data_IF_138163528346
#
_entry.id   IF_138163528346
#
_cell.length_a   1.000
_cell.length_b   1.000
_cell.length_c   1.000
_cell.angle_alpha   90.00
_cell.angle_beta   90.00
_cell.angle_gamma   90.00
#
_symmetry.space_group_name_H-M   'P 1'
#
loop_
_entity.id
_entity.type
_entity.pdbx_description
1 polymer ?
#
# COMPACT_ATOMS: atom_id res chain seq x y z
N UNK A 1 -25.79 28.75 -13.88
CA UNK A 1 -26.60 28.27 -15.29
C UNK A 1 -28.11 28.69 -15.19
N UNK A 2 -28.81 29.00 -13.53
CA UNK A 2 -29.86 29.23 -13.64
C UNK A 2 -30.34 30.53 -14.55
N UNK A 3 -29.76 30.51 -15.44
CA UNK A 3 -30.46 31.60 -17.13
C UNK A 3 -30.37 30.85 -18.04
N UNK A 4 -30.33 29.59 -18.07
CA UNK A 4 -29.97 28.53 -19.53
C UNK A 4 -31.06 27.87 -19.56
N UNK A 5 -32.68 27.95 -20.06
CA UNK A 5 -33.77 27.49 -20.45
C UNK A 5 -33.81 26.25 -20.82
N UNK A 6 -32.55 25.65 -21.39
CA UNK A 6 -32.54 24.27 -21.95
C UNK A 6 -32.16 23.20 -20.76
N UNK A 7 -30.96 23.97 -20.22
CA UNK A 7 -30.56 23.22 -19.10
C UNK A 7 -31.70 23.23 -17.74
N UNK A 8 -32.65 23.85 -17.87
CA UNK A 8 -33.51 24.12 -16.84
C UNK A 8 -34.86 22.97 -16.64
N UNK A 9 -34.77 22.81 -18.35
CA UNK A 9 -36.09 22.01 -18.92
C UNK A 9 -35.86 20.54 -18.58
N UNK A 10 -34.46 20.41 -19.17
CA UNK A 10 -33.35 19.37 -18.82
C UNK A 10 -33.51 18.42 -17.44
N UNK A 11 -33.18 19.73 -16.95
CA UNK A 11 -33.36 19.86 -15.44
C UNK A 11 -34.10 18.91 -14.55
N UNK A 12 -35.58 19.78 -14.54
CA UNK A 12 -36.61 19.78 -14.43
C UNK A 12 -37.55 18.20 -14.70
N UNK A 13 -36.88 18.27 -16.27
CA UNK A 13 -37.45 16.77 -16.51
C UNK A 13 -37.00 15.63 -16.10
N UNK A 14 -35.22 16.00 -15.58
CA UNK A 14 -35.08 14.71 -14.81
C UNK A 14 -35.44 14.54 -13.29
N UNK A 15 -35.49 15.46 -12.78
CA UNK A 15 -36.02 15.77 -11.52
C UNK A 15 -37.57 14.94 -11.28
N UNK A 16 -38.16 15.07 -12.46
CA UNK A 16 -39.51 14.60 -12.47
C UNK A 16 -39.78 13.30 -12.57
N UNK A 17 -38.58 12.39 -12.63
CA UNK A 17 -38.61 10.93 -13.83
C UNK A 17 -37.85 10.48 -12.34
N UNK A 18 -37.07 11.31 -11.72
CA UNK A 18 -36.38 10.58 -10.07
C UNK A 18 -37.33 10.80 -9.50
N UNK A 19 -38.42 11.60 -9.05
CA UNK A 19 -39.29 11.06 -7.61
C UNK A 19 -40.73 11.46 -8.08
N UNK A 20 -41.25 11.08 -7.74
CA UNK A 20 -43.34 11.41 -7.48
C UNK A 20 -42.91 12.34 -6.29
N UNK A 21 -43.61 13.56 -6.92
CA UNK A 21 -43.92 14.87 -5.49
C UNK A 21 -43.58 14.62 -4.41
N UNK A 22 -44.92 13.50 -3.91
CA UNK A 22 -44.76 12.92 -2.69
C UNK A 22 -43.88 12.33 -1.75
N UNK A 23 -43.12 11.14 -3.13
CA UNK A 23 -41.51 10.67 -2.45
C UNK A 23 -40.84 11.77 -2.52
N UNK A 24 -40.17 12.87 -3.09
CA UNK A 24 -39.47 14.33 -2.72
C UNK A 24 -39.41 15.02 -2.03
N UNK A 25 -40.74 15.27 -1.64
CA UNK A 25 -41.68 16.05 -0.04
C UNK A 25 -40.99 14.89 1.14
N UNK A 26 -41.26 13.38 0.81
CA UNK A 26 -40.46 12.93 1.80
C UNK A 26 -39.76 12.74 2.11
N UNK A 27 -38.34 12.49 0.87
CA UNK A 27 -37.03 12.53 0.96
C UNK A 27 -36.57 14.16 1.96
N UNK A 28 -37.22 15.21 0.87
CA UNK A 28 -36.72 16.38 1.70
C UNK A 28 -37.25 16.50 3.36
N UNK A 29 -38.13 16.20 3.56
CA UNK A 29 -38.41 16.04 5.43
C UNK A 29 -38.02 15.01 6.46
N UNK A 30 -37.14 13.82 5.70
CA UNK A 30 -36.22 12.74 6.14
C UNK A 30 -34.42 13.44 6.33
N UNK A 31 -34.07 14.34 5.13
CA UNK A 31 -33.28 14.51 5.16
C UNK A 31 -32.79 15.49 6.36
N UNK A 32 -34.32 16.61 6.44
CA UNK A 32 -33.77 17.37 7.26
C UNK A 32 -33.66 17.23 8.21
N UNK A 33 -34.34 16.09 9.34
CA UNK A 33 -34.65 15.32 9.94
C UNK A 33 -33.57 14.64 10.33
N UNK A 34 -32.40 14.30 9.25
CA UNK A 34 -30.76 13.90 10.41
C UNK A 34 -30.15 14.93 10.95
N UNK A 35 -29.69 14.47 12.45
CA UNK A 35 -28.67 15.38 12.56
C UNK A 35 -27.55 14.69 13.60
N UNK A 36 -26.95 14.66 12.56
CA UNK A 36 -25.26 14.07 12.49
C UNK A 36 -24.52 15.02 13.37
N UNK A 37 -24.55 16.56 13.57
CA UNK A 37 -23.26 17.45 14.31
C UNK A 37 -22.43 17.12 14.96
N UNK A 38 -22.79 16.00 16.12
CA UNK A 38 -22.19 15.36 16.81
C UNK A 38 -21.26 14.51 16.49
N UNK A 39 -21.56 14.15 15.20
CA UNK A 39 -20.32 13.25 15.04
C UNK A 39 -18.47 13.92 14.09
N UNK A 40 -19.36 14.94 13.66
CA UNK A 40 -18.32 15.78 13.22
C UNK A 40 -16.66 15.78 13.71
N UNK A 41 -16.37 15.76 15.28
CA UNK A 41 -15.29 16.43 15.58
C UNK A 41 -14.55 14.91 15.49
N UNK A 42 -15.47 13.61 15.46
CA UNK A 42 -15.00 12.01 15.56
C UNK A 42 -13.99 11.75 14.27
N UNK A 43 -14.52 12.66 13.31
CA UNK A 43 -13.69 12.98 11.26
C UNK A 43 -11.99 13.62 12.00
N UNK A 44 -11.16 12.43 12.39
CA UNK A 44 -9.68 12.96 12.43
C UNK A 44 -9.01 12.89 11.43
N UNK A 45 -9.27 12.67 9.90
CA UNK A 45 -8.18 12.66 8.37
C UNK A 45 -8.70 14.13 8.38
N UNK A 46 -7.51 14.37 7.26
CA UNK A 46 -7.86 15.93 6.45
C UNK A 46 -9.26 15.53 5.70
N UNK A 47 -9.66 16.96 5.87
CA UNK A 47 -11.24 16.78 5.39
C UNK A 47 -11.10 18.44 4.65
N UNK A 48 -11.62 18.85 3.30
CA UNK A 48 -12.00 19.45 2.08
C UNK A 48 -13.19 19.86 2.20
N UNK A 49 -13.68 20.86 2.57
CA UNK A 49 -15.32 21.22 2.50
C UNK A 49 -15.40 22.35 1.59
N UNK A 50 -15.47 22.23 0.34
CA UNK A 50 -16.06 22.94 -0.77
C UNK A 50 -17.84 23.94 -0.83
N UNK A 51 -17.30 25.23 -1.09
CA UNK A 51 -18.66 25.70 -1.09
C UNK A 51 -19.16 26.73 -1.60
N UNK A 52 -20.29 26.88 -2.10
CA UNK A 52 -20.13 28.16 -2.95
C UNK A 52 -20.99 29.27 -2.13
N UNK A 53 -20.42 30.62 -1.70
CA UNK A 53 -20.90 31.40 -1.12
C UNK A 53 -22.10 31.92 -1.06
N UNK A 54 -23.00 32.33 -2.17
CA UNK A 54 -24.21 32.40 -2.89
C UNK A 54 -25.28 31.11 -3.26
N UNK A 55 -24.55 30.31 -2.31
CA UNK A 55 -25.66 28.69 -2.62
C UNK A 55 -27.17 28.89 -2.22
N UNK A 56 -28.12 28.84 -3.13
CA UNK A 56 -29.53 28.96 -3.18
C UNK A 56 -30.08 27.74 -2.60
N UNK A 57 -29.65 26.51 -2.11
CA UNK A 57 -29.90 26.04 -1.86
C UNK A 57 -29.52 25.52 -0.10
N UNK A 58 -28.38 25.44 0.20
CA UNK A 58 -27.59 25.39 1.35
C UNK A 58 -26.85 26.67 1.52
N UNK A 59 -26.71 26.92 3.29
CA UNK A 59 -26.26 27.91 3.87
C UNK A 59 -24.99 28.20 3.67
N UNK A 60 -24.03 29.32 3.39
CA UNK A 60 -22.63 29.25 3.76
C UNK A 60 -22.22 28.99 5.02
N UNK A 61 -22.93 29.52 5.92
CA UNK A 61 -22.46 29.19 7.37
C UNK A 61 -22.89 28.12 7.80
N UNK A 62 -23.51 26.53 6.61
CA UNK A 62 -23.30 25.85 7.59
C UNK A 62 -22.19 25.01 6.86
N UNK A 63 -21.30 25.90 6.15
CA UNK A 63 -20.10 24.84 5.33
C UNK A 63 -19.12 25.57 6.49
N UNK A 64 -19.24 26.81 7.07
CA UNK A 64 -17.99 27.41 8.02
C UNK A 64 -18.57 26.85 9.32
N UNK A 65 -19.99 26.10 9.46
CA UNK A 65 -20.00 25.31 10.81
C UNK A 65 -19.48 23.84 10.41
N UNK A 66 -19.78 23.34 9.43
CA UNK A 66 -18.64 21.70 9.39
C UNK A 66 -17.49 22.11 9.41
N UNK A 67 -16.88 23.07 8.96
CA UNK A 67 -15.29 23.01 8.88
C UNK A 67 -14.96 23.68 9.89
N UNK A 68 -15.49 24.10 11.16
CA UNK A 68 -15.19 24.79 12.51
C UNK A 68 -15.17 23.11 13.39
N UNK A 69 -15.81 22.32 13.44
CA UNK A 69 -16.03 21.24 14.18
C UNK A 69 -15.49 19.83 13.13
N UNK A 70 -15.06 19.96 12.64
CA UNK A 70 -13.79 18.90 11.94
C UNK A 70 -12.63 19.49 12.00
N UNK A 71 -11.60 18.12 13.32
CA UNK A 71 -10.52 18.65 13.25
C UNK A 71 -9.63 18.27 11.88
N UNK A 72 -8.26 19.21 11.45
CA UNK A 72 -8.19 19.28 10.74
C UNK A 72 -8.86 19.34 8.81
N UNK A 73 -10.25 20.37 9.17
CA UNK A 73 -11.10 20.35 8.12
C UNK A 73 -10.24 21.73 7.53
N UNK A 74 -10.32 22.07 5.84
CA UNK A 74 -10.03 23.19 4.90
C UNK A 74 -11.21 23.71 4.54
N UNK A 75 -12.13 24.87 4.57
CA UNK A 75 -13.12 25.41 4.03
C UNK A 75 -12.01 25.89 2.76
N UNK A 76 -12.97 25.86 1.60
CA UNK A 76 -12.95 26.86 0.56
C UNK A 76 -13.92 27.25 -0.09
N UNK A 77 -14.42 29.00 0.33
CA UNK A 77 -15.62 29.22 -0.34
C UNK A 77 -15.24 29.52 -1.96
N UNK A 78 -16.12 29.55 -2.49
CA UNK A 78 -16.03 29.46 -4.12
C UNK A 78 -17.15 30.77 -4.47
N UNK A 79 -16.78 31.24 -5.29
CA UNK A 79 -18.22 32.62 -5.74
C UNK A 79 -19.63 31.64 -6.52
N UNK A 80 -20.46 32.26 -6.46
CA UNK A 80 -21.74 31.35 -7.43
C UNK A 80 -22.79 30.93 -6.57
N UNK A 81 -24.19 30.64 -7.33
CA UNK A 81 -24.94 30.85 -6.78
C UNK A 81 -25.77 28.99 -6.87
N UNK A 82 -25.04 28.69 -7.75
CA UNK A 82 -25.43 26.61 -8.71
C UNK A 82 -25.38 25.96 -7.33
N UNK A 83 -25.91 25.21 -6.64
CA UNK A 83 -25.16 24.34 -5.54
C UNK A 83 -25.18 22.97 -6.42
N UNK A 84 -25.30 22.17 -7.78
CA UNK A 84 -24.97 21.20 -8.05
C UNK A 84 -23.19 21.33 -8.62
N UNK A 85 -22.36 20.48 -8.36
CA UNK A 85 -20.99 20.74 -8.45
C UNK A 85 -20.51 20.58 -9.58
N UNK A 86 -21.37 19.70 -10.57
CA UNK A 86 -21.32 19.71 -12.07
C UNK A 86 -21.57 20.63 -13.09
N UNK A 87 -22.16 21.99 -12.24
CA UNK A 87 -22.53 23.20 -12.88
C UNK A 87 -21.80 24.40 -12.45
N UNK A 88 -21.79 25.55 -13.63
CA UNK A 88 -20.61 26.96 -13.49
C UNK A 88 -19.54 26.29 -13.48
N UNK A 89 -18.85 27.12 -12.32
CA UNK A 89 -17.11 27.07 -12.63
C UNK A 89 -16.53 25.83 -12.21
N UNK A 90 -16.39 25.09 -13.15
CA UNK A 90 -16.31 23.26 -12.72
C UNK A 90 -14.38 23.43 -12.23
N UNK A 91 -13.54 23.82 -13.28
CA UNK A 91 -12.16 23.73 -12.71
C UNK A 91 -12.07 24.67 -12.01
N UNK A 92 -12.68 25.31 -10.90
CA UNK A 92 -12.10 26.19 -9.93
C UNK A 92 -12.84 25.04 -8.56
N UNK A 93 -13.68 23.99 -8.88
CA UNK A 93 -13.40 22.99 -7.97
C UNK A 93 -12.41 21.62 -8.22
N UNK A 94 -12.71 21.46 -9.18
CA UNK A 94 -11.26 20.22 -10.01
C UNK A 94 -9.88 20.52 -9.19
N UNK A 95 -9.35 22.09 -9.57
CA UNK A 95 -8.32 22.58 -9.54
C UNK A 95 -8.11 22.21 -7.39
N UNK A 96 -9.00 22.63 -6.60
CA UNK A 96 -8.85 22.46 -5.29
C UNK A 96 -9.06 20.88 -4.65
N UNK A 97 -9.86 20.40 -5.77
CA UNK A 97 -10.06 18.71 -5.05
C UNK A 97 -8.63 17.96 -5.28
N UNK A 98 -7.81 18.37 -7.00
CA UNK A 98 -6.86 17.74 -6.99
C UNK A 98 -5.36 18.22 -6.40
N UNK A 99 -5.61 19.81 -5.62
CA UNK A 99 -4.39 20.29 -4.64
C UNK A 99 -4.73 19.74 -3.48
N UNK A 100 -6.10 19.77 -2.69
CA UNK A 100 -5.82 18.70 -1.92
C UNK A 100 -5.63 17.00 -1.89
N UNK A 101 -6.03 16.36 -3.01
CA UNK A 101 -5.19 14.91 -2.81
C UNK A 101 -4.02 14.81 -3.20
N UNK A 102 -3.36 15.83 -3.99
CA UNK A 102 -1.67 15.68 -3.82
C UNK A 102 -1.27 15.81 -2.76
N UNK A 103 -1.97 16.95 -1.54
CA UNK A 103 -1.34 17.26 -0.32
C UNK A 103 -1.86 16.33 0.38
N UNK A 104 -2.67 15.40 0.65
CA UNK A 104 -3.03 14.53 1.74
C UNK A 104 -2.39 12.95 1.28
N UNK A 105 -1.96 13.08 0.24
CA UNK A 105 -0.66 11.62 0.49
C UNK A 105 0.28 11.84 0.77
N UNK A 106 1.03 12.57 1.91
CA UNK A 106 1.75 12.96 2.74
C UNK A 106 1.66 11.55 4.16
N UNK A 107 0.42 11.50 4.24
CA UNK A 107 0.29 10.78 5.72
C UNK A 107 -0.58 9.71 5.47
N UNK A 108 -0.06 8.61 4.83
CA UNK A 108 -0.44 7.20 4.77
C UNK A 108 0.48 6.69 5.81
N UNK A 109 -0.06 6.10 7.11
CA UNK A 109 0.16 5.45 8.56
C UNK A 109 -0.24 4.23 7.54
N UNK A 110 1.45 3.93 6.54
CA UNK A 110 1.60 2.35 5.74
C UNK A 110 1.89 1.15 7.17
N UNK A 111 1.01 0.47 7.33
CA UNK A 111 1.01 -0.69 8.59
C UNK A 111 2.66 -1.05 8.50
N UNK A 112 3.60 -0.07 9.22
CA UNK A 112 4.85 -0.94 9.34
C UNK A 112 4.93 -1.92 9.87
N UNK A 113 5.03 -3.13 9.77
CA UNK A 113 5.55 -4.04 10.44
C UNK A 113 6.89 -4.47 10.45
N UNK A 114 7.70 -4.94 11.45
CA UNK A 114 8.80 -5.45 11.58
C UNK A 114 8.58 -6.98 11.18
N UNK A 115 9.31 -7.38 9.69
CA UNK A 115 9.35 -8.66 9.24
C UNK A 115 10.81 -9.10 9.08
N UNK A 116 10.84 -10.30 9.10
CA UNK A 116 12.36 -11.25 8.48
C UNK A 116 12.01 -11.51 6.70
N UNK A 117 12.43 -10.70 5.56
CA UNK A 117 12.47 -10.88 4.20
C UNK A 117 13.47 -11.69 4.07
N UNK A 118 13.18 -12.96 3.24
CA UNK A 118 13.66 -13.71 2.45
C UNK A 118 13.51 -13.22 0.86
N UNK A 119 14.64 -13.00 -0.13
CA UNK A 119 14.73 -12.80 -1.15
C UNK A 119 15.14 -13.71 -2.18
N UNK A 120 15.17 -14.56 -2.93
CA UNK A 120 15.59 -15.58 -3.41
C UNK A 120 15.53 -15.21 -4.93
N UNK A 121 16.24 -15.21 -5.78
CA UNK A 121 16.59 -14.90 -7.19
C UNK A 121 17.26 -16.31 -7.77
N UNK A 122 16.20 -16.88 -9.39
CA UNK A 122 16.58 -18.25 -9.62
C UNK A 122 17.51 -17.66 -11.03
N UNK A 123 18.19 -18.62 -11.54
CA UNK A 123 19.12 -18.78 -12.58
C UNK A 123 18.03 -18.39 -13.85
N UNK A 124 18.63 -17.41 -14.59
CA UNK A 124 17.50 -17.17 -15.98
C UNK A 124 18.12 -18.01 -16.84
N UNK A 125 16.75 -18.66 -17.15
CA UNK A 125 16.40 -20.14 -17.91
C UNK A 125 17.10 -20.34 -19.36
N UNK A 126 18.33 -21.24 -19.78
CA UNK A 126 18.68 -21.79 -20.82
C UNK A 126 18.37 -22.76 -21.38
N UNK A 127 17.51 -22.91 -21.32
CA UNK A 127 16.87 -24.80 -21.93
C UNK A 127 15.37 -24.23 -22.88
N UNK A 128 15.37 -25.15 -24.19
CA UNK A 128 14.18 -25.07 -25.00
C UNK A 128 13.30 -25.45 -24.54
N UNK A 129 12.95 -25.66 -22.98
CA UNK A 129 11.53 -26.39 -22.88
C UNK A 129 11.53 -25.56 -21.25
N UNK A 130 11.73 -24.08 -21.27
CA UNK A 130 12.20 -23.30 -20.38
C UNK A 130 10.81 -22.68 -19.22
N UNK A 131 9.44 -23.03 -20.00
CA UNK A 131 8.63 -22.87 -18.52
C UNK A 131 8.33 -23.72 -17.46
N UNK A 132 9.08 -24.84 -18.07
CA UNK A 132 8.62 -25.71 -16.74
C UNK A 132 9.24 -25.97 -15.37
N UNK A 133 10.39 -25.67 -15.83
CA UNK A 133 11.70 -25.30 -14.47
C UNK A 133 11.58 -24.15 -13.43
N UNK A 134 10.95 -23.30 -13.90
CA UNK A 134 10.88 -22.29 -12.98
C UNK A 134 9.54 -21.98 -12.49
N UNK A 135 8.64 -22.50 -13.27
CA UNK A 135 6.94 -23.13 -12.37
C UNK A 135 7.30 -23.73 -11.41
N UNK A 136 8.19 -24.86 -11.85
CA UNK A 136 8.30 -26.06 -10.65
C UNK A 136 9.25 -25.39 -9.25
N UNK A 137 10.01 -24.64 -9.62
CA UNK A 137 10.84 -23.89 -8.67
C UNK A 137 9.88 -23.12 -7.61
N UNK A 138 9.18 -22.04 -8.68
CA UNK A 138 8.64 -21.32 -7.79
C UNK A 138 7.56 -21.66 -6.86
N UNK A 139 6.60 -23.30 -7.35
CA UNK A 139 5.42 -23.92 -6.56
C UNK A 139 6.49 -24.71 -5.29
N UNK A 140 7.54 -25.15 -5.57
CA UNK A 140 8.78 -25.45 -4.61
C UNK A 140 8.86 -24.50 -3.76
N UNK A 141 9.12 -22.92 -3.63
CA UNK A 141 9.26 -22.04 -2.94
C UNK A 141 8.64 -21.66 -2.34
N UNK A 142 7.27 -21.21 -3.04
CA UNK A 142 5.60 -21.18 -2.22
C UNK A 142 5.36 -22.48 -1.03
N UNK A 143 5.62 -23.81 -1.39
CA UNK A 143 5.08 -24.76 -0.31
C UNK A 143 6.11 -25.16 0.91
N UNK A 144 7.86 -24.49 0.70
CA UNK A 144 8.35 -24.51 1.58
C UNK A 144 8.73 -23.18 2.23
N UNK A 145 7.63 -22.24 1.82
CA UNK A 145 7.26 -20.83 2.58
C UNK A 145 6.25 -20.94 3.61
N UNK A 146 5.03 -21.46 2.79
CA UNK A 146 4.06 -21.94 3.76
C UNK A 146 4.42 -23.26 4.90
N UNK A 147 5.01 -24.14 4.33
CA UNK A 147 5.78 -24.96 5.62
C UNK A 147 6.37 -24.38 6.71
N UNK A 148 7.00 -23.62 6.25
CA UNK A 148 7.68 -22.53 7.69
C UNK A 148 6.83 -21.22 7.67
N UNK A 149 5.56 -21.54 7.56
CA UNK A 149 4.70 -19.75 7.94
C UNK A 149 4.80 -18.91 7.35
N UNK A 150 5.70 -18.84 6.62
CA UNK A 150 5.79 -17.60 5.80
C UNK A 150 4.78 -17.29 5.13
N UNK A 151 5.06 -16.18 4.14
CA UNK A 151 4.29 -15.26 3.45
C UNK A 151 4.34 -15.21 2.00
N UNK A 152 3.81 -15.30 0.93
CA UNK A 152 4.73 -15.27 -0.43
C UNK A 152 4.23 -13.69 -0.64
N UNK A 153 5.56 -13.36 -0.32
CA UNK A 153 4.99 -11.32 -1.06
C UNK A 153 4.73 -11.04 -2.40
N UNK A 154 5.79 -11.67 -3.24
CA UNK A 154 6.17 -11.78 -4.48
C UNK A 154 6.62 -13.11 -5.47
N UNK A 155 5.88 -13.43 -6.19
CA UNK A 155 6.74 -14.48 -7.00
C UNK A 155 6.71 -14.15 -8.31
N UNK A 156 7.29 -14.09 -9.52
CA UNK A 156 7.57 -13.81 -10.63
C UNK A 156 8.49 -14.64 -11.38
N UNK A 157 9.17 -14.68 -12.58
CA UNK A 157 10.03 -15.78 -13.20
C UNK A 157 11.38 -15.66 -12.31
N UNK A 158 11.89 -14.31 -12.29
CA UNK A 158 13.04 -13.58 -11.66
C UNK A 158 12.88 -13.20 -10.21
N UNK A 159 11.92 -13.30 -9.83
CA UNK A 159 11.90 -12.49 -8.23
C UNK A 159 10.88 -13.56 -7.19
N UNK A 160 11.67 -14.02 -5.88
CA UNK A 160 10.55 -14.69 -5.39
C UNK A 160 10.67 -13.92 -4.13
N UNK A 161 9.80 -13.46 -3.42
CA UNK A 161 10.39 -12.73 -1.69
C UNK A 161 8.86 -13.28 -1.00
N UNK A 162 9.23 -13.86 -0.10
CA UNK A 162 8.85 -14.25 1.49
C UNK A 162 9.06 -13.09 2.60
N UNK A 163 7.54 -13.00 3.22
CA UNK A 163 7.86 -12.33 4.47
C UNK A 163 7.77 -13.79 5.91
N UNK A 164 8.23 -13.36 6.98
CA UNK A 164 8.22 -14.06 8.18
C UNK A 164 8.25 -13.04 9.23
N UNK A 165 7.31 -13.58 10.65
CA UNK A 165 7.29 -12.72 11.91
C UNK A 165 8.39 -13.42 12.50
N UNK A 166 9.68 -14.13 11.69
CA UNK A 166 11.04 -14.20 12.53
C UNK A 166 11.84 -14.84 12.01
N UNK A 167 13.47 -14.22 12.33
CA UNK A 167 14.46 -14.55 11.53
C UNK A 167 14.83 -16.46 11.38
N UNK A 168 14.63 -17.03 12.37
CA UNK A 168 14.85 -18.60 12.65
C UNK A 168 14.10 -19.36 11.42
N UNK A 169 12.48 -19.05 11.12
CA UNK A 169 12.20 -19.35 10.41
C UNK A 169 12.68 -18.85 8.68
N UNK A 170 12.61 -17.57 8.61
CA UNK A 170 13.04 -17.55 7.40
C UNK A 170 14.74 -18.06 7.00
N UNK A 171 15.48 -18.59 7.92
CA UNK A 171 16.58 -18.68 7.48
C UNK A 171 16.44 -20.26 7.27
N UNK A 172 15.25 -20.79 7.92
CA UNK A 172 15.19 -22.47 7.64
C UNK A 172 14.46 -22.31 6.25
N UNK A 173 14.13 -21.84 6.07
CA UNK A 173 13.17 -21.40 4.90
C UNK A 173 14.00 -21.56 3.36
N UNK A 174 14.88 -20.65 3.88
CA UNK A 174 15.93 -20.31 2.61
C UNK A 174 17.31 -21.20 1.91
N UNK A 175 17.19 -22.07 3.41
CA UNK A 175 18.33 -23.09 3.37
C UNK A 175 17.26 -24.53 2.28
N UNK A 176 15.75 -24.84 3.08
CA UNK A 176 15.19 -25.94 2.61
C UNK A 176 14.84 -25.72 0.89
N UNK A 177 14.92 -23.91 0.54
CA UNK A 177 14.64 -24.10 -0.57
C UNK A 177 15.74 -23.97 -1.33
N UNK A 178 17.37 -23.81 -1.24
CA UNK A 178 18.20 -23.94 -1.49
C UNK A 178 19.22 -25.20 -1.91
N UNK A 179 18.60 -26.26 -0.73
CA UNK A 179 18.35 -27.95 -0.94
C UNK A 179 17.86 -28.16 -1.84
N UNK A 180 16.68 -28.40 -1.73
CA UNK A 180 15.68 -28.97 -2.81
C UNK A 180 15.92 -28.44 -4.46
N UNK A 181 16.10 -26.90 -4.52
CA UNK A 181 17.04 -26.68 -5.76
C UNK A 181 18.12 -27.22 -6.24
N UNK A 182 19.18 -27.56 -5.03
CA UNK A 182 20.43 -28.19 -5.46
C UNK A 182 19.75 -29.65 -6.45
N UNK A 183 18.84 -30.19 -5.77
CA UNK A 183 18.72 -31.40 -6.05
C UNK A 183 18.17 -31.76 -7.23
N UNK A 184 17.41 -30.40 -7.57
CA UNK A 184 17.01 -30.23 -8.92
C UNK A 184 18.37 -30.13 -9.93
N UNK A 185 19.72 -30.01 -9.88
CA UNK A 185 20.84 -29.36 -10.02
C UNK A 185 20.69 -27.75 -10.36
N UNK A 186 20.06 -27.21 -10.09
CA UNK A 186 19.32 -25.54 -10.02
C UNK A 186 20.21 -24.67 -8.39
N UNK A 187 21.30 -23.35 -8.90
CA UNK A 187 22.18 -23.16 -7.74
C UNK A 187 21.27 -21.52 -7.66
N UNK A 188 20.40 -21.81 -6.02
CA UNK A 188 19.91 -20.37 -6.12
C UNK A 188 20.65 -19.57 -5.66
N UNK A 189 20.54 -18.09 -5.45
CA UNK A 189 21.07 -16.88 -5.08
C UNK A 189 19.61 -16.79 -3.14
N UNK A 190 20.38 -17.02 -2.61
CA UNK A 190 19.55 -16.08 -1.32
C UNK A 190 19.67 -15.00 -0.15
N UNK A 191 18.92 -14.14 -0.02
CA UNK A 191 19.27 -12.82 0.86
C UNK A 191 18.16 -12.80 1.78
N UNK A 192 18.26 -12.43 2.76
CA UNK A 192 17.38 -12.01 4.19
C UNK A 192 18.52 -11.01 4.98
N UNK A 193 17.12 -10.40 5.12
CA UNK A 193 17.30 -8.78 5.91
C UNK A 193 15.28 -8.97 6.90
N UNK A 194 15.95 -8.30 8.06
CA UNK A 194 15.34 -8.05 8.79
C UNK A 194 15.00 -6.29 9.23
N UNK A 195 13.86 -6.03 9.09
CA UNK A 195 13.39 -4.24 8.80
C UNK A 195 12.06 -4.22 8.68
N UNK A 196 11.83 -2.76 8.78
CA UNK A 196 10.33 -2.45 8.69
C UNK A 196 9.97 -2.54 7.24
N UNK A 197 8.98 -3.10 7.04
CA UNK A 197 8.34 -3.32 5.38
C UNK A 197 6.96 -2.35 5.61
N UNK A 198 6.27 -1.81 4.72
CA UNK A 198 5.32 -1.60 4.42
C UNK A 198 4.03 -3.12 4.24
N UNK A 199 2.78 -3.63 4.56
CA UNK A 199 2.45 -4.51 4.01
C UNK A 199 0.92 -4.06 3.54
N UNK A 200 0.72 -4.46 2.61
CA UNK A 200 -0.99 -4.33 2.04
C UNK A 200 -1.59 -5.73 1.09
N UNK A 201 -2.47 -6.47 2.45
CA UNK A 201 -2.50 -7.92 2.43
C UNK A 201 -1.03 -8.42 2.74
N UNK A 202 -1.36 -9.28 1.55
CA UNK A 202 0.14 -10.47 1.59
C UNK A 202 1.41 -9.76 0.78
N UNK A 203 1.07 -8.43 0.06
CA UNK A 203 1.93 -7.88 -0.13
C UNK A 203 2.74 -7.17 0.63
N UNK A 204 4.61 -6.97 0.64
CA UNK A 204 5.26 -5.65 1.16
C UNK A 204 6.07 -5.58 0.47
N UNK A 205 6.03 -4.69 0.64
CA UNK A 205 7.37 -3.06 0.19
C UNK A 205 8.17 -2.16 1.07
N UNK A 206 9.04 -1.92 0.14
CA UNK A 206 9.74 -0.52 1.45
C UNK A 206 11.20 -0.91 1.26
N UNK A 207 12.02 -0.44 2.25
CA UNK A 207 13.69 -0.50 1.78
C UNK A 207 13.77 -2.03 2.40
N UNK A 208 13.22 -2.57 3.44
CA UNK A 208 13.75 -4.21 3.75
C UNK A 208 13.69 -5.00 2.78
N UNK A 209 12.62 -5.11 1.75
CA UNK A 209 12.37 -5.34 0.84
C UNK A 209 13.46 -5.56 -0.24
N UNK A 210 13.76 -3.95 -0.51
CA UNK A 210 14.97 -4.02 -1.38
C UNK A 210 16.40 -4.30 -0.65
N UNK A 211 16.56 -4.12 0.69
CA UNK A 211 18.10 -4.68 1.29
C UNK A 211 17.93 -6.22 0.67
N UNK A 212 17.03 -7.13 0.78
CA UNK A 212 16.99 -8.61 0.57
C UNK A 212 17.64 -8.52 -0.22
N UNK A 213 16.63 -8.05 -1.48
CA UNK A 213 16.97 -8.50 -3.09
C UNK A 213 18.20 -7.80 -2.89
N UNK A 214 18.95 -6.43 -2.78
CA UNK A 214 20.38 -6.64 -2.68
C UNK A 214 21.81 -7.42 -2.16
N UNK A 215 21.04 -7.54 -0.96
CA UNK A 215 21.70 -8.99 -0.32
C UNK A 215 21.86 -10.42 -1.31
N UNK A 216 20.78 -10.62 -1.75
CA UNK A 216 20.60 -11.88 -2.65
C UNK A 216 21.17 -12.27 -3.85
N UNK A 217 21.49 -11.01 -4.05
CA UNK A 217 22.80 -10.25 -5.72
C UNK A 217 23.92 -10.42 -5.49
N UNK A 218 24.37 -10.28 -3.93
CA UNK A 218 25.46 -10.65 -3.44
C UNK A 218 26.13 -11.69 -3.31
N UNK A 219 24.81 -12.80 -2.81
CA UNK A 219 24.96 -14.05 -2.26
C UNK A 219 25.86 -14.57 -3.97
N UNK A 220 26.82 -15.96 -3.23
CA UNK A 220 27.18 -16.80 -4.10
C UNK A 220 26.26 -17.90 -4.82
N UNK A 221 26.58 -18.16 -5.91
CA UNK A 221 25.45 -19.38 -5.95
C UNK A 221 25.58 -20.37 -4.97
N UNK A 222 24.14 -20.85 -4.90
CA UNK A 222 24.04 -22.00 -3.91
C UNK A 222 23.82 -21.26 -2.52
N UNK A 223 24.36 -19.83 -2.29
CA UNK A 223 24.53 -19.38 -1.09
C UNK A 223 23.16 -18.61 -0.47
N UNK A 224 23.18 -18.89 0.93
CA UNK A 224 22.28 -18.03 1.64
C UNK A 224 23.03 -17.22 2.41
N UNK A 225 22.85 -15.37 1.77
CA UNK A 225 23.29 -14.49 2.72
C UNK A 225 22.46 -13.94 3.69
N UNK A 226 23.39 -13.07 4.29
CA UNK A 226 21.96 -12.14 5.56
C UNK A 226 22.37 -10.99 6.23
N UNK A 227 22.23 -10.19 6.55
CA UNK A 227 22.84 -9.23 7.35
C UNK A 227 22.89 -9.43 8.73
N UNK A 228 24.30 -8.95 9.53
CA UNK A 228 24.24 -9.14 11.05
C UNK A 228 22.94 -8.65 11.54
N UNK A 229 21.82 -7.91 11.12
CA UNK A 229 20.76 -7.62 11.79
C UNK A 229 19.62 -9.04 11.93
N UNK A 230 19.89 -9.99 11.17
CA UNK A 230 19.44 -11.22 11.05
C UNK A 230 19.80 -12.41 11.91
N UNK A 231 21.45 -11.82 11.95
CA UNK A 231 22.03 -12.73 13.16
C UNK A 231 22.08 -12.16 14.27
N UNK A 232 21.72 -11.25 15.02
CA UNK A 232 21.44 -10.33 16.19
C UNK A 232 20.38 -10.94 17.24
N UNK A 233 19.58 -10.81 15.66
CA UNK A 233 18.32 -11.54 16.89
C UNK A 233 17.91 -12.88 16.75
N UNK A 234 19.10 -13.89 16.21
CA UNK A 234 18.77 -15.52 16.63
C UNK A 234 19.73 -15.89 17.18
N UNK A 235 20.66 -14.83 18.12
CA UNK A 235 21.13 -15.17 19.41
C UNK A 235 21.08 -16.21 20.10
N UNK A 236 21.58 -17.22 20.92
CA UNK A 236 20.73 -19.07 21.01
C UNK A 236 20.69 -19.94 20.28
N UNK A 237 21.04 -19.41 19.05
CA UNK A 237 20.14 -20.37 17.71
C UNK A 237 21.52 -21.46 17.59
N UNK A 238 21.36 -22.92 16.52
CA UNK A 238 22.10 -23.86 16.45
C UNK A 238 23.03 -23.18 15.06
N UNK A 239 22.63 -21.81 14.52
CA UNK A 239 23.04 -21.78 13.31
C UNK A 239 24.63 -20.73 13.30
N UNK A 240 25.47 -21.53 12.73
CA UNK A 240 26.22 -21.18 12.32
C UNK A 240 26.98 -20.24 11.03
N UNK A 241 27.37 -18.95 11.39
CA UNK A 241 27.65 -18.05 10.03
C UNK A 241 29.23 -17.49 9.93
N UNK A 242 28.99 -17.58 9.13
CA UNK A 242 30.46 -17.20 8.10
C UNK A 242 30.72 -15.44 7.66
N UNK A 243 31.93 -14.97 8.16
CA UNK A 243 31.81 -13.85 7.39
C UNK A 243 31.87 -13.34 6.14
N UNK A 244 31.22 -12.47 5.60
CA UNK A 244 31.61 -12.25 4.04
C UNK A 244 31.51 -10.35 3.64
N UNK A 245 31.87 -9.80 4.83
CA UNK A 245 32.57 -8.73 4.74
C UNK A 245 31.50 -7.14 4.85
N UNK A 246 31.66 -6.39 4.98
CA UNK A 246 31.15 -5.25 5.38
C UNK A 246 29.95 -4.76 4.08
N UNK A 247 29.09 -4.21 4.06
CA UNK A 247 28.03 -3.49 2.95
C UNK A 247 27.39 -2.03 3.22
N UNK A 248 27.55 -1.64 2.37
CA UNK A 248 26.23 -0.34 2.10
C UNK A 248 25.32 -0.51 1.60
N UNK A 249 24.23 0.04 1.37
CA UNK A 249 22.88 0.14 0.84
C UNK A 249 22.06 1.07 0.96
N UNK A 250 21.70 2.11 0.03
CA UNK A 250 20.72 2.92 -0.07
C UNK A 250 19.28 2.21 1.03
N UNK A 251 18.96 3.45 1.95
CA UNK A 251 17.77 2.52 3.24
C UNK A 251 18.80 2.12 4.29
N UNK A 252 19.87 1.84 4.52
CA UNK A 252 20.51 1.49 5.63
C UNK A 252 20.76 2.40 6.44
N UNK A 253 20.80 2.67 8.14
CA UNK A 253 21.25 3.78 8.52
C UNK A 253 22.57 4.11 8.75
N UNK A 254 23.46 2.85 9.16
CA UNK A 254 24.41 2.31 9.47
C UNK A 254 25.01 1.20 8.58
N UNK A 255 26.37 1.18 8.00
CA UNK A 255 27.19 0.01 7.47
C UNK A 255 26.53 -1.45 7.83
N UNK A 256 26.00 -2.48 7.19
CA UNK A 256 26.04 -3.93 7.57
C UNK A 256 27.25 -4.81 7.31
N UNK A 257 27.04 -5.95 8.00
CA UNK A 257 27.78 -6.65 7.18
C UNK A 257 26.96 -8.03 6.83
N UNK A 258 27.37 -9.09 5.94
CA UNK A 258 27.03 -9.85 5.24
C UNK A 258 27.83 -10.92 5.88
N UNK A 259 26.96 -12.16 6.37
CA UNK A 259 26.91 -13.65 6.61
C UNK A 259 26.62 -14.62 5.86
N UNK A 260 26.96 -15.29 5.30
CA UNK A 260 26.38 -16.73 5.08
C UNK A 260 26.69 -17.89 6.42
N UNK A 261 25.23 -18.50 5.91
CA UNK A 261 24.99 -19.89 6.79
C UNK A 261 25.95 -20.86 6.02
N UNK A 262 26.11 -21.87 7.14
CA UNK A 262 27.22 -22.96 6.75
C UNK A 262 26.30 -24.08 6.87
#
# INVERSE_FOLDING_TARGET
MAHDERFRNWWASYQRRSASPRAALALAQLNTSIDVRHVLPAIKVPSLILHRSEDRDSNIEEGRYIASHIPNAKLVELPGQDHLLFVGDQDAILNEVENFVANVHTTREVDSVLATILSVTFPPNKGADGHTGAKSLQALAKRETEWFKGRVAISNDDDFCATFDGPIRAIRCARAIRDAALELGIETKAGLHTGLCEMMGDHAAGAAVEISKRVADRAAAGEVLLTNTVTDLVSGSEFVFSNRGACSFEGLIKDCRLLATV
#
